data_IF_659874050795
#
_entry.id   IF_659874050795
#
_cell.length_a   1.000
_cell.length_b   1.000
_cell.length_c   1.000
_cell.angle_alpha   90.00
_cell.angle_beta   90.00
_cell.angle_gamma   90.00
#
_symmetry.space_group_name_H-M   'P 1'
#
loop_
_entity.id
_entity.type
_entity.pdbx_description
1 polymer ?
#
# COMPACT_ATOMS: atom_id res chain seq x y z
N UNK A 1 17.76 -2.63 -1.01
CA UNK A 1 16.79 -4.06 -0.45
C UNK A 1 16.12 -4.69 -1.66
N UNK A 2 15.01 -5.34 -1.01
CA UNK A 2 13.99 -6.52 -2.07
C UNK A 2 12.80 -5.64 -1.10
N UNK A 3 12.23 -5.63 -2.34
CA UNK A 3 10.19 -5.39 -1.96
C UNK A 3 9.65 -6.19 -2.45
N UNK A 4 8.15 -6.05 -1.92
CA UNK A 4 7.54 -7.65 -2.31
C UNK A 4 6.23 -7.33 -3.00
N UNK A 5 5.71 -7.70 -3.10
CA UNK A 5 4.00 -7.03 -4.31
C UNK A 5 3.22 -5.98 -3.30
N UNK A 6 2.89 -6.32 -2.31
CA UNK A 6 2.37 -5.33 -1.01
C UNK A 6 2.42 -4.75 -1.10
N UNK A 7 3.59 -4.23 -1.15
CA UNK A 7 4.28 -2.62 -1.37
C UNK A 7 4.39 -2.04 -2.25
N UNK A 8 4.27 -2.93 -3.68
CA UNK A 8 4.10 -2.39 -5.32
C UNK A 8 2.28 -1.83 -5.08
N UNK A 9 1.49 -2.95 -4.48
CA UNK A 9 0.37 -2.53 -4.29
C UNK A 9 -0.25 -0.92 -3.54
N UNK A 10 0.05 -0.88 -2.70
CA UNK A 10 0.16 0.37 -1.74
C UNK A 10 0.84 1.18 -2.35
N UNK A 11 1.84 1.23 -3.59
CA UNK A 11 2.87 2.40 -3.90
C UNK A 11 1.63 2.97 -5.10
N UNK A 12 1.23 2.05 -5.76
CA UNK A 12 -0.02 2.03 -6.88
C UNK A 12 -1.20 2.26 -7.26
N UNK A 13 -1.43 2.65 -5.75
CA UNK A 13 -3.11 3.60 -4.76
C UNK A 13 -3.69 4.09 -6.04
N UNK A 14 -2.62 4.67 -6.94
CA UNK A 14 -3.61 5.82 -8.08
C UNK A 14 -3.94 5.10 -9.32
N UNK A 15 -3.71 3.77 -9.48
CA UNK A 15 -4.13 3.24 -10.88
C UNK A 15 -5.28 1.74 -9.75
N UNK A 16 -5.80 2.44 -8.58
CA UNK A 16 -7.26 1.60 -8.35
C UNK A 16 -6.49 -0.25 -8.63
N UNK A 17 -5.41 -0.25 -7.79
CA UNK A 17 -5.21 -2.17 -8.36
C UNK A 17 -6.33 -2.71 -7.27
N UNK A 18 -5.54 -3.88 -8.49
CA UNK A 18 -6.83 -5.23 -7.68
C UNK A 18 -5.77 -6.15 -7.81
N UNK A 19 -5.49 -6.51 -6.55
CA UNK A 19 -4.32 -7.54 -6.47
C UNK A 19 -5.29 -9.25 -5.74
N UNK A 20 -4.68 -9.74 -6.35
CA UNK A 20 -4.61 -11.64 -5.83
C UNK A 20 -2.64 -11.84 -5.61
N UNK A 21 -2.63 -11.87 -4.05
CA UNK A 21 -1.30 -11.63 -3.42
C UNK A 21 -0.87 -13.08 -2.37
N UNK A 22 -0.54 -14.03 -3.07
CA UNK A 22 -0.55 -15.45 -2.41
C UNK A 22 0.34 -15.57 -1.65
N UNK A 23 1.73 -15.24 -1.80
CA UNK A 23 2.99 -15.84 -1.17
C UNK A 23 3.24 -14.19 -0.62
N UNK A 24 3.29 -13.22 -1.85
CA UNK A 24 3.82 -11.25 -1.40
C UNK A 24 5.44 -11.83 -0.35
N UNK A 25 6.05 -12.16 -0.98
CA UNK A 25 7.14 -12.62 -0.27
C UNK A 25 8.26 -11.15 -0.86
N UNK A 26 9.43 -10.81 -0.27
CA UNK A 26 9.90 -9.80 -0.64
C UNK A 26 11.66 -10.43 -0.92
N UNK A 27 10.61 -10.54 -2.74
CA UNK A 27 11.92 -11.28 -3.33
C UNK A 27 12.33 -10.13 -4.97
N UNK A 28 11.29 -8.85 -5.19
CA UNK A 28 11.30 -7.95 -5.91
C UNK A 28 12.93 -6.98 -6.01
N UNK A 29 13.36 -7.14 -7.34
CA UNK A 29 14.49 -6.16 -7.05
C UNK A 29 14.65 -5.42 -8.85
N UNK A 30 13.52 -5.98 -9.49
CA UNK A 30 13.83 -4.88 -11.02
C UNK A 30 11.89 -5.35 -11.24
N UNK A 31 12.43 -4.72 -12.63
CA UNK A 31 10.42 -4.83 -13.27
C UNK A 31 11.24 -4.96 -14.89
N UNK A 32 10.02 -5.80 -15.81
CA UNK A 32 10.40 -5.52 -17.15
C UNK A 32 9.30 -6.05 -17.82
N UNK A 33 8.87 -5.06 -18.77
CA UNK A 33 7.79 -5.51 -20.04
C UNK A 33 7.94 -6.94 -19.99
N UNK A 34 6.61 -8.19 -20.26
CA UNK A 34 7.33 -9.14 -20.55
C UNK A 34 7.11 -9.16 -21.89
N UNK A 35 8.62 -10.25 -22.65
CA UNK A 35 8.82 -10.73 -23.89
C UNK A 35 8.49 -11.95 -23.58
N UNK A 36 8.57 -12.42 -24.51
CA UNK A 36 8.16 -13.96 -24.83
C UNK A 36 9.58 -15.02 -25.04
N UNK A 37 10.55 -13.97 -25.42
CA UNK A 37 12.10 -15.17 -25.44
C UNK A 37 13.11 -14.37 -24.15
N UNK A 38 12.20 -14.40 -23.04
CA UNK A 38 13.50 -14.50 -21.88
C UNK A 38 12.73 -15.23 -21.06
N UNK A 39 13.65 -15.22 -19.99
CA UNK A 39 13.58 -16.74 -19.17
C UNK A 39 13.52 -15.61 -17.43
N UNK A 40 12.02 -16.20 -17.02
CA UNK A 40 11.68 -15.26 -15.91
C UNK A 40 12.45 -15.66 -14.36
N UNK A 41 12.93 -14.67 -14.54
CA UNK A 41 13.62 -14.35 -13.05
C UNK A 41 12.86 -14.01 -11.83
N UNK A 42 13.17 -14.82 -10.92
CA UNK A 42 12.58 -14.46 -9.68
C UNK A 42 12.91 -13.67 -8.40
N UNK A 43 12.99 -12.49 -9.05
CA UNK A 43 13.35 -11.03 -8.38
C UNK A 43 12.66 -10.47 -9.50
N UNK A 44 11.73 -10.59 -10.58
CA UNK A 44 11.36 -9.65 -11.03
C UNK A 44 9.86 -9.39 -11.23
N UNK A 45 9.01 -7.85 -11.22
CA UNK A 45 8.16 -8.16 -11.74
C UNK A 45 7.63 -7.83 -13.27
N UNK A 46 6.88 -8.31 -13.88
CA UNK A 46 6.73 -8.31 -15.28
C UNK A 46 5.48 -7.30 -15.51
N UNK A 47 5.67 -6.82 -16.57
CA UNK A 47 4.52 -6.25 -17.30
C UNK A 47 3.94 -6.63 -18.21
N UNK A 48 2.66 -6.64 -18.32
CA UNK A 48 1.65 -6.74 -19.94
C UNK A 48 0.66 -6.09 -19.86
N UNK A 49 -0.12 -6.01 -21.13
CA UNK A 49 -1.33 -5.42 -21.29
C UNK A 49 -2.12 -6.66 -20.91
N UNK A 50 -3.36 -6.66 -19.58
CA UNK A 50 -4.24 -7.41 -19.45
C UNK A 50 -4.66 -8.41 -20.18
N UNK A 51 -5.10 -7.56 -21.42
CA UNK A 51 -6.23 -8.09 -22.68
C UNK A 51 -5.77 -9.14 -23.38
N UNK A 52 -4.53 -8.83 -23.15
CA UNK A 52 -3.80 -10.24 -23.99
C UNK A 52 -3.86 -11.58 -23.23
N UNK A 53 -4.02 -11.40 -21.93
CA UNK A 53 -4.28 -12.85 -21.20
C UNK A 53 -5.74 -13.54 -20.31
N UNK A 54 -6.50 -12.26 -20.27
CA UNK A 54 -7.92 -12.37 -19.36
C UNK A 54 -8.89 -11.34 -20.71
N UNK A 55 -9.79 -12.05 -20.99
CA UNK A 55 -11.05 -12.05 -21.67
C UNK A 55 -11.81 -11.00 -21.11
N UNK A 56 -11.97 -9.46 -21.42
CA UNK A 56 -12.75 -8.59 -21.17
C UNK A 56 -11.89 -7.26 -19.70
N UNK A 57 -10.62 -7.55 -19.82
CA UNK A 57 -9.44 -6.42 -19.09
C UNK A 57 -8.85 -5.65 -20.34
N UNK A 58 -9.46 -5.19 -20.93
CA UNK A 58 -9.17 -4.84 -22.26
C UNK A 58 -8.88 -3.15 -21.39
N UNK A 59 -7.74 -2.34 -22.29
CA UNK A 59 -7.22 -1.09 -21.31
C UNK A 59 -6.35 -1.11 -19.93
N UNK A 60 -5.98 -2.54 -19.13
CA UNK A 60 -5.43 -2.25 -18.31
C UNK A 60 -4.43 -3.50 -18.23
N UNK A 61 -3.88 -2.91 -17.25
CA UNK A 61 -2.01 -3.55 -17.19
C UNK A 61 -2.48 -4.37 -16.02
N UNK A 62 -1.54 -5.61 -16.43
CA UNK A 62 -1.34 -6.91 -15.40
C UNK A 62 0.28 -6.43 -14.87
N UNK A 63 0.36 -6.57 -13.42
CA UNK A 63 1.70 -6.73 -12.56
C UNK A 63 2.05 -8.16 -12.28
N UNK A 64 2.75 -9.05 -12.90
CA UNK A 64 3.27 -10.78 -12.60
C UNK A 64 4.16 -10.73 -11.68
N UNK A 65 4.42 -11.35 -10.58
CA UNK A 65 5.68 -12.02 -9.84
C UNK A 65 5.10 -13.29 -9.83
N UNK A 66 5.69 -14.13 -10.09
CA UNK A 66 5.62 -15.83 -10.11
C UNK A 66 4.11 -16.20 -9.74
N UNK A 67 3.32 -16.19 -8.89
CA UNK A 67 1.77 -16.33 -8.39
C UNK A 67 1.06 -15.18 -8.07
N UNK A 68 1.69 -14.19 -7.47
CA UNK A 68 1.08 -12.57 -7.27
C UNK A 68 0.72 -11.99 -8.37
N UNK A 69 -0.29 -11.67 -8.65
CA UNK A 69 -0.55 -10.53 -9.45
C UNK A 69 -1.62 -9.35 -9.24
N UNK A 70 -1.15 -8.47 -9.67
CA UNK A 70 -1.79 -7.03 -9.63
C UNK A 70 -2.71 -6.26 -10.85
N UNK A 71 -3.72 -6.00 -10.93
CA UNK A 71 -4.37 -5.66 -11.94
C UNK A 71 -4.66 -4.00 -12.10
N UNK A 72 -4.16 -3.27 -12.66
CA UNK A 72 -4.16 -1.85 -12.85
C UNK A 72 -5.42 -1.19 -13.75
N UNK A 73 -5.87 0.07 -13.46
CA UNK A 73 -7.11 0.29 -14.06
C UNK A 73 -6.53 1.75 -15.03
N UNK A 74 -5.26 1.06 -15.60
CA UNK A 74 -4.81 1.75 -16.78
C UNK A 74 -4.27 1.15 -17.89
N UNK A 75 -3.95 1.88 -19.32
CA UNK A 75 -3.54 1.21 -20.42
C UNK A 75 -2.01 1.90 -20.96
N UNK A 76 -1.59 3.41 -19.53
CA UNK A 76 -0.22 3.60 -20.37
C UNK A 76 0.52 2.53 -19.53
N UNK A 77 1.56 1.86 -20.48
CA UNK A 77 2.22 0.73 -19.62
C UNK A 77 3.45 1.68 -19.04
N UNK A 78 4.16 2.69 -20.11
CA UNK A 78 5.61 3.31 -19.81
C UNK A 78 5.51 4.15 -18.73
N UNK A 79 4.32 4.40 -18.34
CA UNK A 79 3.81 5.75 -16.56
C UNK A 79 4.44 4.11 -15.60
N UNK A 80 3.50 2.94 -15.77
CA UNK A 80 3.32 1.87 -14.97
C UNK A 80 4.41 1.61 -14.73
N UNK A 81 5.56 1.47 -15.76
CA UNK A 81 6.55 1.09 -15.54
C UNK A 81 7.73 1.92 -14.83
N UNK A 82 7.58 3.14 -15.44
CA UNK A 82 8.30 4.29 -14.31
C UNK A 82 8.18 4.94 -13.05
N UNK A 83 6.76 4.23 -12.54
CA UNK A 83 6.31 4.22 -10.90
C UNK A 83 6.95 3.52 -10.50
N UNK A 84 7.09 1.79 -10.87
CA UNK A 84 7.64 1.22 -10.36
C UNK A 84 9.16 1.03 -9.84
N UNK A 85 9.83 1.59 -11.05
CA UNK A 85 11.16 2.47 -10.92
C UNK A 85 11.49 3.62 -9.98
N UNK A 86 10.46 3.72 -9.85
CA UNK A 86 9.97 5.01 -8.82
C UNK A 86 10.30 4.58 -7.36
N UNK A 87 9.57 3.37 -7.19
CA UNK A 87 9.05 2.90 -6.02
C UNK A 87 10.82 2.24 -5.84
N UNK A 88 11.32 1.24 -6.21
CA UNK A 88 11.93 0.71 -6.33
C UNK A 88 13.42 1.77 -5.92
N UNK A 89 13.30 2.88 -6.45
CA UNK A 89 14.51 4.00 -6.19
C UNK A 89 14.13 4.52 -4.57
N UNK A 90 12.98 4.52 -4.18
CA UNK A 90 12.50 5.29 -3.28
C UNK A 90 13.12 4.48 -1.78
N UNK A 91 12.97 2.43 -1.99
CA UNK A 91 13.04 2.22 -1.00
C UNK A 91 14.64 1.72 -0.90
N UNK A 92 15.11 1.93 -2.38
CA UNK A 92 16.69 1.30 -1.71
C UNK A 92 17.44 2.80 -1.47
N UNK A 93 16.92 4.34 -1.71
CA UNK A 93 17.08 5.08 -1.23
C UNK A 93 17.51 4.81 0.53
N UNK A 94 16.06 4.92 0.73
CA UNK A 94 15.85 4.33 2.24
C UNK A 94 16.41 3.66 3.06
N UNK A 95 16.97 2.53 2.11
CA UNK A 95 18.07 1.22 2.42
C UNK A 95 19.43 1.95 3.02
N UNK A 96 19.76 2.84 1.78
CA UNK A 96 20.97 3.16 2.16
C UNK A 96 21.27 4.46 2.96
N UNK A 97 20.54 5.30 3.34
CA UNK A 97 20.18 6.28 4.50
C UNK A 97 20.31 5.52 5.46
N UNK A 98 19.28 4.30 6.15
CA UNK A 98 19.44 3.81 7.66
C UNK A 98 20.59 3.22 7.55
N UNK A 99 21.72 2.54 6.41
CA UNK A 99 22.78 2.02 6.31
C UNK A 99 23.64 3.11 6.87
N UNK A 100 23.90 4.42 6.40
CA UNK A 100 24.47 5.72 6.72
C UNK A 100 24.30 6.01 8.04
N UNK A 101 23.23 6.16 8.78
CA UNK A 101 23.14 6.57 10.10
C UNK A 101 23.21 5.13 10.97
N UNK A 102 23.01 4.17 10.79
CA UNK A 102 23.74 2.86 11.33
C UNK A 102 25.28 3.14 11.60
N UNK A 103 25.94 3.08 10.72
CA UNK A 103 27.09 3.57 10.67
C UNK A 103 27.67 4.85 11.47
N UNK A 104 27.23 5.92 11.28
CA UNK A 104 27.55 6.76 12.39
C UNK A 104 27.01 6.60 13.56
N UNK A 105 26.69 5.87 14.27
CA UNK A 105 26.13 5.47 15.61
C UNK A 105 24.58 6.35 16.03
N UNK A 106 23.78 6.50 15.05
CA UNK A 106 22.75 6.72 15.20
C UNK A 106 21.85 6.50 15.76
N UNK A 107 20.67 7.26 17.22
CA UNK A 107 20.01 6.33 17.69
C UNK A 107 18.81 6.18 16.63
N UNK A 108 17.63 5.14 17.75
CA UNK A 108 16.52 4.68 17.37
C UNK A 108 15.50 5.31 17.04
N UNK A 109 15.49 6.76 17.26
CA UNK A 109 14.57 7.73 16.66
C UNK A 109 15.25 8.31 15.87
N UNK A 110 16.51 8.26 15.71
CA UNK A 110 16.98 9.06 13.92
C UNK A 110 16.77 8.18 13.06
N UNK A 111 16.90 7.24 13.46
CA UNK A 111 16.37 5.68 12.70
C UNK A 111 14.84 5.47 12.02
N UNK A 112 13.99 6.01 13.05
CA UNK A 112 12.84 5.78 12.79
C UNK A 112 12.53 6.89 11.88
N UNK A 113 12.75 7.92 12.68
CA UNK A 113 12.60 9.51 11.53
C UNK A 113 12.93 9.44 10.14
N UNK A 114 13.91 8.84 9.51
CA UNK A 114 14.45 8.80 8.33
C UNK A 114 13.65 7.61 7.69
N UNK A 115 12.65 6.59 8.56
CA UNK A 115 11.39 5.79 8.10
C UNK A 115 10.25 6.60 7.78
N UNK A 116 9.75 7.79 8.36
CA UNK A 116 8.66 8.47 8.07
C UNK A 116 8.38 8.70 6.50
N UNK A 117 8.87 8.78 5.54
CA UNK A 117 9.43 8.56 4.29
C UNK A 117 8.60 7.55 3.62
N UNK A 118 8.38 5.89 4.23
CA UNK A 118 7.71 5.30 4.06
C UNK A 118 6.69 4.78 4.47
N UNK A 119 6.83 4.84 5.73
CA UNK A 119 5.93 3.89 6.44
C UNK A 119 4.23 5.19 6.83
N UNK A 120 3.92 5.08 6.09
CA UNK A 120 2.77 6.16 6.31
C UNK A 120 1.89 5.62 7.79
N UNK A 121 1.71 4.89 8.58
CA UNK A 121 1.31 4.39 9.68
C UNK A 121 2.65 5.17 11.07
N UNK A 122 1.70 4.65 12.14
CA UNK A 122 2.04 5.70 13.56
C UNK A 122 3.15 4.00 13.99
N UNK A 123 4.26 3.91 14.16
CA UNK A 123 4.77 2.74 14.78
C UNK A 123 5.47 3.30 16.05
N UNK A 124 5.86 2.36 16.80
CA UNK A 124 6.02 2.31 18.03
C UNK A 124 6.99 1.23 18.50
N UNK A 125 7.98 1.67 18.37
CA UNK A 125 9.17 0.09 18.84
C UNK A 125 9.27 -0.36 20.17
N UNK A 126 8.94 -1.17 20.63
CA UNK A 126 9.30 -1.44 22.21
C UNK A 126 10.26 -2.84 22.82
N UNK A 127 10.77 -2.32 23.65
CA UNK A 127 11.96 -3.96 24.09
C UNK A 127 10.67 -4.89 24.44
N UNK A 128 11.50 -6.24 24.83
CA UNK A 128 10.49 -7.54 25.49
C UNK A 128 9.74 -7.08 26.77
N UNK A 129 9.77 -5.86 27.68
CA UNK A 129 9.26 -5.55 28.61
C UNK A 129 8.36 -4.35 28.22
N UNK A 130 8.26 -4.62 27.49
CA UNK A 130 6.78 -3.24 27.12
C UNK A 130 7.23 -1.68 27.40
N UNK A 131 8.46 -1.48 27.49
CA UNK A 131 9.49 -0.50 27.63
C UNK A 131 9.58 0.30 26.09
N UNK A 132 9.11 1.27 25.66
CA UNK A 132 8.89 2.06 24.68
C UNK A 132 10.41 2.60 24.15
N UNK A 133 10.89 2.33 23.26
CA UNK A 133 12.16 2.77 22.74
C UNK A 133 11.96 3.61 21.84
N UNK A 134 11.22 3.86 20.32
CA UNK A 134 11.04 4.91 20.03
C UNK A 134 9.52 4.97 19.24
N UNK A 135 9.11 5.67 18.26
CA UNK A 135 7.66 5.95 18.09
C UNK A 135 8.14 6.89 17.00
N UNK A 136 7.19 6.68 15.86
CA UNK A 136 6.83 7.85 14.58
C UNK A 136 5.32 7.99 14.37
N UNK A 137 4.65 9.46 14.32
CA UNK A 137 3.65 9.62 13.74
C UNK A 137 3.45 9.90 12.27
N UNK A 138 2.24 9.38 11.25
CA UNK A 138 2.54 10.37 10.09
C UNK A 138 2.67 11.15 10.27
N UNK A 139 3.07 11.71 9.19
CA UNK A 139 3.37 13.35 8.60
C UNK A 139 1.68 13.44 8.10
N UNK A 140 0.51 13.54 9.02
CA UNK A 140 -0.32 13.79 7.89
C UNK A 140 -1.27 15.59 9.11
N UNK A 141 -1.67 16.25 7.94
CA UNK A 141 -2.30 17.61 8.66
C UNK A 141 -3.65 16.84 9.24
N UNK A 142 -3.64 16.94 10.52
CA UNK A 142 -4.80 16.92 11.48
C UNK A 142 -5.80 17.53 10.40
N UNK A 143 -6.92 17.32 9.76
CA UNK A 143 -8.37 17.49 9.52
C UNK A 143 -9.53 17.78 10.53
N UNK A 144 -9.22 18.37 11.57
CA UNK A 144 -10.09 18.63 12.38
C UNK A 144 -11.38 18.73 11.90
N UNK A 145 -11.89 17.55 11.18
CA UNK A 145 -13.72 17.70 10.95
C UNK A 145 -14.45 17.61 12.51
N UNK A 146 -14.78 18.66 12.98
CA UNK A 146 -15.90 18.96 13.89
C UNK A 146 -17.10 18.45 13.51
N UNK A 147 -17.47 17.05 13.34
CA UNK A 147 -19.33 16.84 13.08
C UNK A 147 -19.82 17.17 13.89
N UNK A 148 -20.67 18.06 13.98
CA UNK A 148 -21.55 18.27 15.25
C UNK A 148 -22.45 17.77 14.45
N UNK A 149 -23.23 16.11 14.36
CA UNK A 149 -24.45 15.89 13.88
C UNK A 149 -24.91 15.82 15.39
N UNK A 150 -26.07 16.84 15.15
CA UNK A 150 -27.28 16.23 16.30
C UNK A 150 -28.09 16.39 15.89
N UNK A 151 -28.52 14.85 15.46
CA UNK A 151 -29.59 13.78 14.88
C UNK A 151 -30.89 14.03 16.29
N UNK A 152 -31.71 15.32 15.84
CA UNK A 152 -32.79 15.69 16.61
C UNK A 152 -33.79 14.48 15.65
N UNK A 153 -34.06 13.56 16.98
CA UNK A 153 -34.33 12.54 16.57
C UNK A 153 -36.38 12.93 16.98
N UNK A 154 -37.27 13.08 15.91
CA UNK A 154 -38.38 13.35 15.84
C UNK A 154 -39.22 11.55 15.74
N UNK A 155 -39.88 11.19 17.20
CA UNK A 155 -40.26 10.68 17.73
C UNK A 155 -41.72 10.74 17.12
N UNK A 156 -42.58 9.87 15.74
CA UNK A 156 -43.88 10.27 15.70
C UNK A 156 -44.14 8.71 16.91
N UNK A 157 -45.37 9.26 18.12
CA UNK A 157 -46.04 8.43 18.55
C UNK A 157 -47.23 7.60 17.71
N UNK A 158 -46.99 6.72 17.67
CA UNK A 158 -48.36 5.28 17.47
C UNK A 158 -48.60 4.93 18.59
N UNK A 159 -49.54 5.04 19.44
CA UNK A 159 -50.02 4.36 20.32
C UNK A 159 -51.45 4.14 19.78
N UNK A 160 -51.71 2.67 19.40
CA UNK A 160 -52.72 2.36 19.20
C UNK A 160 -53.83 2.38 19.98
N UNK A 161 -55.64 2.68 19.42
CA UNK A 161 -56.46 2.47 20.02
C UNK A 161 -56.46 1.23 21.45
N UNK A 162 -56.85 1.02 22.64
CA UNK A 162 -57.97 0.52 22.90
C UNK A 162 -59.21 0.71 23.34
N UNK A 163 -60.23 -0.35 23.08
CA UNK A 163 -61.56 -0.55 23.47
C UNK A 163 -61.82 -0.07 24.48
N UNK A 164 -62.90 0.76 25.04
CA UNK A 164 -64.15 0.44 25.80
C UNK A 164 -65.65 0.07 25.47
N UNK A 165 -66.22 -1.14 25.44
CA UNK A 165 -67.47 -0.60 25.54
C UNK A 165 -67.92 -0.76 27.01
N UNK A 166 -69.19 -0.72 27.73
CA UNK A 166 -70.42 -0.66 26.61
C UNK A 166 -71.22 0.50 26.69
#
# INVERSE_FOLDING_TARGET
MKISMWILNDYLQEYHPVATIIDGSCSLRNVRILSESLSKSDSTVYLMNAGQYISGEYHKILCVHQRDMILLETDDMEEVFNKILDCFESYNYWDDQCQKLIQNNCTLDELMEASTSIVQDSVYVADSSHLLLSRIYPNRPVSYQSENKKKSISIKKRFGKREVYP
#
